data_IF_485852820062
#
_entry.id   IF_485852820062
#
_cell.length_a   1.000
_cell.length_b   1.000
_cell.length_c   1.000
_cell.angle_alpha   90.00
_cell.angle_beta   90.00
_cell.angle_gamma   90.00
#
_symmetry.space_group_name_H-M   'P 1'
#
loop_
_entity.id
_entity.type
_entity.pdbx_description
1 polymer ?
#
# COMPACT_ATOMS: atom_id res chain seq x y z
N UNK A 1 -0.73 -10.20 -4.07
CA UNK A 1 -1.41 -9.14 -4.63
C UNK A 1 -0.65 -8.16 -4.73
N UNK A 2 -0.59 -7.56 -6.23
CA UNK A 2 -0.55 -6.38 -6.87
C UNK A 2 -0.76 -5.29 -6.04
N UNK A 3 -1.82 -5.26 -5.00
CA UNK A 3 -2.59 -4.04 -4.25
C UNK A 3 -1.79 -3.86 -2.93
N UNK A 4 -1.20 -5.16 -2.35
CA UNK A 4 -0.53 -4.83 -1.31
C UNK A 4 1.39 -4.13 -1.52
N UNK A 5 1.67 -4.43 -2.77
CA UNK A 5 3.13 -3.65 -3.40
C UNK A 5 2.58 -2.09 -3.25
N UNK A 6 1.18 -1.79 -3.82
CA UNK A 6 0.79 -0.63 -4.04
C UNK A 6 0.70 0.14 -2.78
N UNK A 7 0.24 -0.22 -1.98
CA UNK A 7 0.36 0.19 -0.53
C UNK A 7 2.04 0.56 0.09
N UNK A 8 2.25 -1.03 -0.18
CA UNK A 8 3.73 -0.78 0.22
C UNK A 8 4.39 0.66 0.25
N UNK A 9 4.46 0.79 -1.49
CA UNK A 9 5.28 1.70 -1.54
C UNK A 9 4.72 3.07 -1.88
N UNK A 10 3.30 3.44 -1.83
CA UNK A 10 2.63 4.33 -1.03
C UNK A 10 3.41 5.08 0.27
N UNK A 11 3.12 3.73 1.42
CA UNK A 11 3.36 4.02 2.76
C UNK A 11 5.01 4.45 2.99
N UNK A 12 6.07 3.56 1.75
CA UNK A 12 7.53 4.11 2.22
C UNK A 12 7.90 5.47 1.39
N UNK A 13 6.77 5.86 0.54
CA UNK A 13 7.43 6.81 0.06
C UNK A 13 6.76 8.23 0.52
N UNK A 14 5.76 7.80 0.81
CA UNK A 14 4.49 9.08 1.59
C UNK A 14 3.80 8.27 2.78
N UNK A 15 4.87 8.44 4.22
CA UNK A 15 4.19 8.21 5.54
C UNK A 15 2.76 8.69 5.86
N UNK A 16 3.50 10.17 5.22
CA UNK A 16 2.12 11.16 5.43
C UNK A 16 0.47 10.34 5.52
N UNK A 17 0.92 10.36 4.56
CA UNK A 17 -0.63 9.01 3.47
C UNK A 17 -1.41 8.21 4.76
N UNK A 18 -0.50 7.58 5.19
CA UNK A 18 -0.88 6.29 6.52
C UNK A 18 -1.77 7.56 7.81
N UNK A 19 -0.73 8.20 7.96
CA UNK A 19 -1.08 9.13 9.08
C UNK A 19 -2.42 9.58 9.21
N UNK A 20 -2.47 10.18 7.52
CA UNK A 20 -4.09 10.72 7.33
C UNK A 20 -4.95 9.86 7.20
N UNK A 21 -4.96 8.97 6.89
CA UNK A 21 -6.51 7.70 6.95
C UNK A 21 -6.31 7.12 8.12
N UNK A 22 -5.45 7.23 8.80
CA UNK A 22 -6.20 6.39 10.22
C UNK A 22 -6.50 7.54 11.10
N UNK A 23 -6.73 9.10 10.74
CA UNK A 23 -7.26 10.53 11.08
C UNK A 23 -6.12 10.99 12.26
N UNK A 24 -4.84 10.41 12.83
CA UNK A 24 -3.92 10.98 13.22
C UNK A 24 -2.79 12.10 12.72
N UNK A 25 -3.74 13.31 12.58
CA UNK A 25 -2.61 14.83 12.03
C UNK A 25 -1.40 15.56 12.93
N UNK A 26 -1.90 14.32 14.54
CA UNK A 26 -0.29 15.49 15.09
C UNK A 26 0.26 14.32 14.93
N UNK A 27 0.99 13.15 14.32
CA UNK A 27 1.86 12.57 14.14
C UNK A 27 3.48 12.74 13.89
N UNK A 28 4.39 12.95 14.05
CA UNK A 28 5.88 13.36 13.91
C UNK A 28 5.69 12.02 12.60
N UNK A 29 6.03 12.37 11.93
CA UNK A 29 5.72 11.43 10.34
C UNK A 29 7.05 11.01 10.39
N UNK A 30 8.19 12.51 10.71
CA UNK A 30 9.23 11.90 9.96
C UNK A 30 10.12 10.99 11.22
N UNK A 31 9.51 10.86 12.45
CA UNK A 31 9.79 10.12 13.74
C UNK A 31 9.51 8.73 13.34
N UNK A 32 9.11 8.17 12.11
CA UNK A 32 8.69 6.95 11.64
C UNK A 32 9.33 6.50 10.70
N UNK A 33 9.87 4.78 10.69
CA UNK A 33 10.15 4.29 9.22
C UNK A 33 9.32 3.28 8.81
N UNK A 34 8.99 3.27 7.73
CA UNK A 34 8.09 1.59 7.22
C UNK A 34 9.07 0.64 6.61
N UNK A 35 8.45 -0.44 7.23
CA UNK A 35 9.71 -1.45 6.75
C UNK A 35 8.44 -2.81 6.75
N UNK A 36 8.79 -3.88 5.56
CA UNK A 36 8.52 -5.32 5.87
C UNK A 36 9.09 -5.66 6.72
N UNK A 37 8.85 -7.10 7.74
CA UNK A 37 9.25 -7.49 8.65
C UNK A 37 9.24 -9.25 8.57
N UNK A 38 10.25 -9.86 8.19
CA UNK A 38 10.57 -11.21 8.40
C UNK A 38 10.85 -12.11 9.51
N UNK A 39 9.47 -12.69 9.98
CA UNK A 39 9.13 -13.42 11.43
C UNK A 39 10.26 -14.44 11.16
N UNK A 40 11.42 -14.61 11.81
CA UNK A 40 12.43 -15.81 12.56
C UNK A 40 12.03 -16.81 12.90
N UNK A 41 11.76 -18.17 12.78
CA UNK A 41 11.24 -19.20 12.82
C UNK A 41 9.89 -19.91 12.48
N UNK A 42 9.42 -19.05 11.64
CA UNK A 42 8.52 -19.18 11.15
C UNK A 42 8.12 -18.80 9.58
N UNK A 43 7.04 -19.21 8.66
CA UNK A 43 7.14 -18.60 7.61
C UNK A 43 6.25 -17.81 7.56
N UNK A 44 5.67 -16.60 8.54
CA UNK A 44 5.35 -15.49 8.89
C UNK A 44 6.08 -14.37 8.34
N UNK A 45 5.18 -13.44 7.74
CA UNK A 45 5.95 -11.81 7.44
C UNK A 45 4.52 -11.18 7.97
N UNK A 46 5.37 -10.02 7.89
CA UNK A 46 4.21 -8.62 8.60
C UNK A 46 4.70 -7.86 7.14
N UNK A 47 3.77 -7.70 6.79
CA UNK A 47 3.80 -6.80 5.14
C UNK A 47 4.24 -5.24 5.58
N UNK A 48 3.74 -4.57 6.64
CA UNK A 48 4.11 -3.54 6.69
C UNK A 48 4.19 -3.08 8.61
N UNK A 49 5.14 -2.05 8.60
CA UNK A 49 5.49 -1.93 10.01
C UNK A 49 5.77 -0.45 10.10
N UNK A 50 5.34 0.66 10.78
CA UNK A 50 6.45 1.90 11.49
C UNK A 50 6.73 1.59 12.65
N UNK A 51 8.30 1.74 12.27
CA UNK A 51 8.58 2.08 13.27
C UNK A 51 9.38 3.27 14.02
N UNK A 52 9.13 3.42 15.39
CA UNK A 52 9.55 4.62 15.99
C UNK A 52 11.12 4.62 15.66
N UNK A 53 11.53 5.91 15.36
CA UNK A 53 12.94 5.98 15.30
C UNK A 53 13.16 6.24 16.60
N UNK A 54 14.72 5.53 16.97
CA UNK A 54 15.28 5.75 18.69
C UNK A 54 15.12 6.85 19.06
N UNK A 55 14.74 8.23 18.94
CA UNK A 55 14.66 9.39 19.51
C UNK A 55 13.66 9.96 20.07
N UNK A 56 12.49 8.72 19.83
CA UNK A 56 11.05 9.15 19.65
C UNK A 56 10.27 7.52 21.02
N UNK A 57 10.90 7.83 22.35
CA UNK A 57 10.30 6.38 22.91
C UNK A 57 8.99 6.23 23.26
N UNK A 58 8.27 7.20 23.21
CA UNK A 58 6.95 7.01 23.67
C UNK A 58 5.34 6.87 22.20
N UNK A 59 6.46 6.66 21.18
CA UNK A 59 5.38 6.61 19.92
C UNK A 59 5.00 5.18 19.86
N UNK A 60 3.45 4.98 19.98
CA UNK A 60 3.25 3.38 19.07
C UNK A 60 3.79 2.88 17.89
N UNK A 61 4.58 1.67 17.84
CA UNK A 61 4.75 1.16 16.56
C UNK A 61 3.00 0.50 16.19
N UNK A 62 2.93 0.81 14.91
CA UNK A 62 2.02 0.66 13.62
C UNK A 62 2.27 -1.02 12.93
N UNK A 63 1.62 -1.67 13.53
CA UNK A 63 1.10 -2.74 12.44
C UNK A 63 0.02 -2.55 11.68
N UNK A 64 0.51 -2.88 10.13
CA UNK A 64 -0.38 -2.49 9.14
C UNK A 64 -0.43 -3.51 8.10
N UNK A 65 -1.75 -3.62 7.64
CA UNK A 65 -2.09 -5.06 6.99
C UNK A 65 -2.90 -4.28 5.99
N UNK A 66 -3.24 -4.74 5.00
CA UNK A 66 -3.91 -4.41 3.75
C UNK A 66 -4.66 -5.64 2.90
N UNK A 67 -5.86 -5.64 3.61
CA UNK A 67 -7.01 -6.70 3.08
C UNK A 67 -7.70 -6.66 1.91
N UNK A 68 -7.66 -6.88 0.44
CA UNK A 68 -8.21 -6.75 -0.77
C UNK A 68 -9.13 -7.68 -0.76
N UNK A 69 -8.66 -9.00 -0.12
CA UNK A 69 -9.80 -10.36 -0.37
C UNK A 69 -10.16 -10.99 1.16
N UNK A 70 -11.51 -11.56 0.66
CA UNK A 70 -12.38 -12.13 2.07
C UNK A 70 -11.33 -13.42 2.11
N UNK A 71 -10.57 -13.13 3.49
CA UNK A 71 -10.03 -14.09 4.30
C UNK A 71 -10.72 -14.53 5.68
N UNK A 72 -11.38 -15.62 5.69
CA UNK A 72 -12.06 -15.77 7.06
C UNK A 72 -10.89 -16.40 8.45
N UNK A 73 -9.83 -16.21 7.72
CA UNK A 73 -8.80 -16.76 8.62
C UNK A 73 -7.92 -15.69 9.26
N UNK A 74 -8.11 -14.50 8.64
CA UNK A 74 -6.95 -13.17 8.78
C UNK A 74 -6.98 -12.87 9.56
N UNK A 75 -8.02 -12.87 10.99
CA UNK A 75 -7.65 -12.17 12.28
C UNK A 75 -6.86 -13.12 12.75
N UNK A 76 -7.04 -14.51 12.78
CA UNK A 76 -5.99 -16.04 13.37
C UNK A 76 -4.21 -15.35 12.86
N UNK A 77 -4.41 -14.86 11.75
CA UNK A 77 -2.78 -14.94 11.47
C UNK A 77 -2.76 -13.80 11.51
N UNK A 78 -3.07 -12.22 11.43
CA UNK A 78 -2.87 -11.20 12.28
C UNK A 78 -2.10 -10.84 13.24
N UNK A 79 -3.25 -11.76 14.18
CA UNK A 79 -3.07 -11.06 15.95
C UNK A 79 -1.57 -12.54 16.25
N UNK A 80 -1.55 -13.56 15.72
CA UNK A 80 -0.76 -14.51 15.79
C UNK A 80 1.51 -13.98 14.89
N UNK A 81 0.92 -13.11 14.27
CA UNK A 81 2.00 -12.55 13.60
C UNK A 81 2.51 -11.31 14.28
N UNK A 82 1.44 -10.40 15.18
CA UNK A 82 1.54 -9.25 16.08
C UNK A 82 2.36 -9.93 17.61
N UNK A 83 1.61 -11.03 17.90
CA UNK A 83 1.83 -11.32 19.29
C UNK A 83 3.54 -12.14 19.16
N UNK A 84 3.75 -12.55 17.73
CA UNK A 84 5.30 -13.44 17.74
C UNK A 84 6.01 -12.43 17.90
N UNK A 85 5.41 -11.03 17.03
CA UNK A 85 6.91 -10.05 16.68
C UNK A 85 6.76 -9.13 17.79
N UNK A 86 6.11 -8.99 19.04
CA UNK A 86 6.18 -8.31 20.38
C UNK A 86 7.10 -9.54 21.05
N UNK A 87 6.61 -10.69 21.14
CA UNK A 87 7.87 -11.65 21.92
C UNK A 87 9.51 -11.55 21.94
N UNK A 88 9.59 -11.41 20.17
CA UNK A 88 10.65 -11.16 19.55
C UNK A 88 11.78 -9.86 20.07
N UNK A 89 10.45 -8.34 19.86
CA UNK A 89 10.80 -7.37 20.61
C UNK A 89 10.64 -6.68 21.90
N UNK A 90 11.62 -7.38 22.81
CA UNK A 90 11.15 -6.96 23.81
C UNK A 90 10.74 -5.25 24.17
N UNK A 91 11.32 -4.49 23.48
CA UNK A 91 11.78 -3.05 23.24
C UNK A 91 10.48 -2.29 23.19
N UNK A 92 9.64 -2.74 22.31
CA UNK A 92 8.22 -2.35 22.29
C UNK A 92 7.27 -2.49 23.15
N UNK A 93 7.11 -1.14 23.81
CA UNK A 93 6.55 -0.73 24.99
C UNK A 93 4.76 -0.40 24.42
N UNK A 94 5.01 0.18 23.11
CA UNK A 94 3.49 0.95 22.68
C UNK A 94 3.48 0.43 21.13
N UNK A 95 2.01 -0.43 21.09
CA UNK A 95 1.84 -0.36 19.42
C UNK A 95 0.25 -0.21 19.19
N UNK A 96 -0.08 -0.33 18.25
CA UNK A 96 -1.36 -0.13 17.24
C UNK A 96 -1.46 -0.78 16.38
N UNK A 97 -2.51 -1.77 15.62
CA UNK A 97 -2.61 -2.45 14.59
C UNK A 97 -3.94 -1.60 13.61
N UNK A 98 -3.69 -1.39 12.06
CA UNK A 98 -4.39 -1.29 11.67
C UNK A 98 -4.65 -1.84 10.05
N UNK A 99 -6.14 -2.18 10.06
CA UNK A 99 -6.15 -3.16 8.59
C UNK A 99 -7.59 -2.00 8.00
N UNK A 100 -6.26 -2.48 6.62
CA UNK A 100 -7.38 -1.43 5.50
C UNK A 100 -8.16 -2.45 4.64
N UNK A 101 -9.35 -2.07 4.50
CA UNK A 101 -10.04 -2.95 3.57
C UNK A 101 -10.90 -1.89 2.29
N UNK A 102 -11.20 -2.18 1.42
CA UNK A 102 -11.88 -1.29 0.21
C UNK A 102 -13.11 -1.13 1.05
N UNK A 103 -13.55 -1.89 1.38
CA UNK A 103 -14.97 -1.93 1.71
C UNK A 103 -14.94 -2.81 3.06
N UNK A 104 -16.18 -2.51 3.72
CA UNK A 104 -16.57 -3.19 5.02
C UNK A 104 -17.12 -4.59 4.67
N UNK A 105 -17.72 -5.10 3.44
CA UNK A 105 -18.10 -6.59 3.48
C UNK A 105 -16.51 -7.55 3.10
N UNK A 106 -15.62 -7.29 2.86
CA UNK A 106 -14.08 -7.92 3.03
C UNK A 106 -13.65 -7.80 4.19
N UNK A 107 -13.92 -6.80 5.39
CA UNK A 107 -13.51 -7.21 6.70
C UNK A 107 -14.71 -8.67 7.47
N UNK A 108 -13.89 -9.59 7.81
CA UNK A 108 -14.35 -11.04 7.92
C UNK A 108 -15.27 -11.11 9.59
N UNK A 109 -16.17 -11.86 9.35
CA UNK A 109 -17.21 -12.05 10.60
C UNK A 109 -16.79 -13.21 12.27
N UNK A 110 -15.73 -13.76 11.48
CA UNK A 110 -15.26 -14.77 12.83
C UNK A 110 -14.42 -13.63 13.31
N UNK A 111 -14.62 -12.84 14.26
CA UNK A 111 -14.18 -12.02 14.89
C UNK A 111 -13.65 -12.43 16.15
N UNK A 112 -15.03 -13.38 16.85
CA UNK A 112 -15.39 -13.49 18.59
C UNK A 112 -13.78 -14.02 19.39
N UNK A 113 -13.06 -14.80 18.73
CA UNK A 113 -11.87 -14.85 19.77
C UNK A 113 -11.08 -13.66 20.46
N UNK A 114 -11.33 -12.56 18.99
CA UNK A 114 -10.52 -11.42 19.25
C UNK A 114 -11.05 -10.18 18.98
N UNK A 115 -12.09 -10.37 19.85
CA UNK A 115 -13.53 -9.18 19.93
C UNK A 115 -12.80 -8.17 20.87
N UNK A 116 -12.44 -8.70 21.76
CA UNK A 116 -11.70 -7.47 22.72
C UNK A 116 -10.75 -6.40 22.10
N UNK A 117 -9.71 -7.16 21.02
CA UNK A 117 -8.91 -6.48 20.96
C UNK A 117 -9.27 -5.53 19.55
N UNK A 118 -9.98 -5.71 19.05
CA UNK A 118 -11.04 -5.45 17.64
C UNK A 118 -11.63 -4.37 18.45
N UNK A 119 -12.27 -4.50 19.57
CA UNK A 119 -13.10 -3.40 19.91
C UNK A 119 -12.17 -2.12 21.10
N UNK A 120 -10.93 -2.93 21.03
CA UNK A 120 -10.48 -1.72 21.64
C UNK A 120 -9.78 -0.48 20.69
N UNK A 121 -8.84 0.26 21.46
CA UNK A 121 -8.35 1.63 20.95
C UNK A 121 -6.90 0.85 20.04
N UNK A 122 -6.24 -0.11 20.36
CA UNK A 122 -5.25 -0.99 19.74
C UNK A 122 -5.36 -0.99 18.30
N UNK A 123 -6.60 -1.48 17.48
CA UNK A 123 -7.19 -1.97 16.18
C UNK A 123 -7.97 -1.32 15.98
N UNK A 124 -7.74 -0.27 14.81
CA UNK A 124 -8.52 0.34 14.00
C UNK A 124 -8.76 -0.36 12.64
N UNK A 125 -10.08 -0.52 11.86
CA UNK A 125 -9.80 -0.95 11.08
C UNK A 125 -10.52 0.44 10.07
N UNK A 126 -10.02 -0.03 8.78
CA UNK A 126 -10.07 1.12 7.93
C UNK A 126 -10.48 1.03 6.53
N UNK A 127 -12.12 1.24 6.09
CA UNK A 127 -12.67 0.64 5.06
C UNK A 127 -12.47 2.14 3.92
N UNK A 128 -11.77 2.12 2.98
CA UNK A 128 -11.46 3.40 2.26
C UNK A 128 -12.88 3.94 1.29
N UNK A 129 -13.59 3.12 1.38
CA UNK A 129 -15.09 3.69 0.47
C UNK A 129 -16.08 4.74 1.59
N UNK A 130 -15.49 4.19 2.78
CA UNK A 130 -16.22 4.69 4.41
C UNK A 130 -15.51 6.36 4.23
N UNK A 131 -13.79 6.46 4.12
CA UNK A 131 -13.39 7.79 4.06
C UNK A 131 -13.77 9.20 3.60
N UNK A 132 -13.89 9.92 4.38
CA UNK A 132 -14.55 11.44 4.20
C UNK A 132 -13.49 12.27 3.71
N UNK A 133 -13.62 12.04 2.22
CA UNK A 133 -12.86 13.32 1.41
C UNK A 133 -13.45 15.01 1.43
N UNK A 134 -14.07 14.94 2.19
CA UNK A 134 -14.66 17.06 2.45
C UNK A 134 -13.77 17.40 3.43
N UNK A 135 -12.84 16.54 3.45
CA UNK A 135 -11.55 17.44 4.65
C UNK A 135 -10.39 17.86 3.64
N UNK A 136 -10.67 17.61 2.15
CA UNK A 136 -9.78 18.09 1.02
C UNK A 136 -8.35 17.45 1.72
N UNK A 137 -8.38 16.14 1.85
CA UNK A 137 -7.15 15.76 1.77
C UNK A 137 -6.54 15.26 0.65
N UNK A 138 -5.62 15.83 -0.32
CA UNK A 138 -4.95 15.44 -0.85
C UNK A 138 -4.70 13.62 -1.05
N UNK A 139 -3.96 13.53 0.18
CA UNK A 139 -3.60 12.30 0.93
C UNK A 139 -4.66 10.88 0.63
N UNK A 140 -5.82 11.51 1.32
CA UNK A 140 -7.17 10.61 1.37
C UNK A 140 -7.48 10.36 -0.22
N UNK A 141 -7.84 11.68 -0.78
CA UNK A 141 -8.00 11.39 -2.29
C UNK A 141 -7.57 10.54 -3.20
N UNK A 142 -5.97 10.30 -2.88
CA UNK A 142 -5.15 9.58 -3.54
C UNK A 142 -5.39 7.89 -3.32
N UNK A 143 -5.36 7.81 -2.11
CA UNK A 143 -5.91 6.39 -1.36
C UNK A 143 -7.14 5.91 -2.19
N UNK A 144 -8.42 6.42 -2.05
CA UNK A 144 -9.42 6.09 -2.83
C UNK A 144 -8.79 6.06 -4.25
N UNK A 145 -8.29 6.59 -4.59
CA UNK A 145 -8.18 6.14 -6.47
C UNK A 145 -7.45 4.58 -6.48
N UNK A 146 -7.17 4.23 -5.51
CA UNK A 146 -6.68 2.57 -5.75
C UNK A 146 -8.33 2.09 -5.30
N UNK A 147 -9.53 2.13 -5.08
CA UNK A 147 -10.89 1.86 -5.35
C UNK A 147 -11.38 2.23 -6.35
N UNK A 148 -10.96 3.05 -6.83
CA UNK A 148 -11.54 4.12 -8.00
C UNK A 148 -12.45 2.78 -8.91
N UNK A 149 -13.74 3.49 -9.77
CA UNK A 149 -13.93 2.45 -11.10
C UNK A 149 -12.77 2.78 -12.47
N UNK A 150 -12.61 1.92 -13.18
CA UNK A 150 -11.80 2.06 -13.86
C UNK A 150 -12.05 2.86 -15.08
N UNK A 151 -13.82 3.30 -15.30
CA UNK A 151 -14.33 3.97 -16.27
C UNK A 151 -14.12 5.75 -15.73
N UNK A 152 -13.85 5.84 -14.48
CA UNK A 152 -13.63 7.23 -14.01
C UNK A 152 -11.89 7.58 -13.21
N UNK A 153 -11.79 6.28 -13.16
CA UNK A 153 -10.29 6.67 -12.43
C UNK A 153 -9.34 7.85 -13.16
N UNK A 154 -9.24 7.29 -14.96
CA UNK A 154 -8.18 8.03 -15.04
C UNK A 154 -8.49 10.03 -15.22
N UNK A 155 -9.95 10.28 -15.44
CA UNK A 155 -10.44 11.57 -14.52
C UNK A 155 -10.37 11.82 -13.58
N UNK A 156 -10.41 11.43 -12.72
CA UNK A 156 -10.29 11.07 -11.30
C UNK A 156 -8.59 11.54 -10.96
N UNK A 157 -7.69 10.76 -11.51
CA UNK A 157 -6.34 11.00 -11.80
C UNK A 157 -6.07 12.11 -12.05
N UNK A 158 -6.46 12.78 -13.12
CA UNK A 158 -6.18 13.91 -14.08
C UNK A 158 -6.40 14.97 -12.91
N UNK A 159 -7.91 15.18 -12.46
CA UNK A 159 -8.06 15.81 -10.99
C UNK A 159 -7.30 15.99 -9.85
N UNK A 160 -7.05 14.75 -9.87
CA UNK A 160 -6.35 15.03 -8.55
C UNK A 160 -4.64 15.09 -9.01
N UNK A 161 -4.21 15.52 -10.12
CA UNK A 161 -2.76 15.95 -10.71
C UNK A 161 -2.74 17.40 -10.43
N UNK A 162 -3.97 17.91 -11.17
CA UNK A 162 -4.58 19.37 -11.28
C UNK A 162 -4.56 20.03 -9.76
N UNK A 163 -5.16 19.16 -8.85
CA UNK A 163 -5.21 19.78 -7.32
C UNK A 163 -3.74 19.64 -6.80
N UNK A 164 -2.74 18.56 -7.28
CA UNK A 164 -1.56 18.43 -6.27
C UNK A 164 -1.04 19.70 -7.33
N UNK A 165 -0.76 20.08 -7.74
CA UNK A 165 0.06 21.42 -9.29
C UNK A 165 -0.46 22.54 -8.11
N UNK A 166 -1.77 23.05 -7.57
CA UNK A 166 -1.99 24.07 -6.98
C UNK A 166 -2.07 24.20 -5.54
N UNK A 167 -2.15 23.27 -4.82
CA UNK A 167 -1.92 23.06 -3.22
C UNK A 167 -0.14 22.49 -3.12
N UNK A 168 0.33 21.82 -3.61
CA UNK A 168 1.68 21.64 -3.40
C UNK A 168 2.99 23.02 -3.74
N UNK A 169 3.64 23.47 -3.27
CA UNK A 169 4.40 24.72 -3.21
C UNK A 169 5.53 24.00 -3.70
N UNK A 170 6.08 22.86 -3.59
CA UNK A 170 7.13 21.80 -3.87
C UNK A 170 7.29 21.19 -5.24
N UNK A 171 8.06 21.74 -6.12
CA UNK A 171 7.82 20.91 -7.51
C UNK A 171 8.36 19.29 -7.60
N UNK A 172 9.22 19.68 -6.36
CA UNK A 172 9.58 18.10 -6.08
C UNK A 172 8.53 16.69 -5.57
N UNK A 173 8.05 17.24 -4.57
CA UNK A 173 6.96 16.72 -4.49
C UNK A 173 5.85 16.80 -5.21
N UNK A 174 5.45 17.57 -6.11
CA UNK A 174 4.13 17.68 -6.95
C UNK A 174 4.72 16.42 -7.84
N UNK A 175 6.07 16.18 -8.34
CA UNK A 175 6.67 15.09 -8.89
C UNK A 175 6.37 13.96 -8.52
N UNK A 176 6.31 13.58 -7.20
CA UNK A 176 6.64 12.46 -6.68
C UNK A 176 4.82 12.19 -6.75
N UNK A 177 4.16 13.37 -6.20
CA UNK A 177 2.45 12.68 -6.42
C UNK A 177 1.84 12.56 -7.79
N UNK A 178 2.45 12.81 -8.58
CA UNK A 178 2.24 12.90 -10.19
C UNK A 178 2.59 11.45 -10.52
N UNK A 179 3.96 10.87 -9.91
CA UNK A 179 4.43 9.75 -10.22
C UNK A 179 3.65 8.38 -9.20
N UNK A 180 3.09 9.06 -8.28
CA UNK A 180 2.28 8.12 -7.39
C UNK A 180 0.71 8.11 -8.12
N UNK A 181 0.34 8.72 -8.56
CA UNK A 181 -1.04 8.46 -9.10
C UNK A 181 -0.10 7.92 -10.40
N UNK A 182 0.30 8.21 -11.18
CA UNK A 182 0.50 7.18 -12.18
C UNK A 182 0.84 6.14 -12.01
N UNK A 183 1.45 5.30 -10.95
CA UNK A 183 1.68 4.53 -10.69
C UNK A 183 0.90 3.45 -10.27
N UNK A 184 -0.47 3.65 -9.01
CA UNK A 184 -1.33 3.67 -9.18
C UNK A 184 -2.96 3.19 -10.10
N UNK A 185 -2.55 3.96 -11.51
CA UNK A 185 -3.55 4.20 -12.42
C UNK A 185 -2.70 3.23 -13.36
N UNK A 186 -1.62 2.61 -13.63
CA UNK A 186 -0.76 1.58 -13.81
C UNK A 186 -0.96 0.29 -13.39
N UNK A 187 -1.24 0.12 -12.12
CA UNK A 187 -2.15 -1.14 -11.59
C UNK A 187 -2.94 -1.58 -11.69
N UNK A 188 -3.73 -0.49 -12.10
CA UNK A 188 -5.16 -0.56 -12.22
C UNK A 188 -5.65 -1.06 -13.71
N UNK A 189 -4.82 0.09 -14.84
CA UNK A 189 -5.05 -0.49 -16.48
C UNK A 189 -3.75 -1.31 -16.99
N UNK A 190 -3.78 -2.75 -15.99
CA UNK A 190 -2.91 -3.70 -17.17
C UNK A 190 -2.91 -3.96 -18.40
N UNK A 191 -3.31 -3.22 -19.12
CA UNK A 191 -3.60 -3.00 -20.47
C UNK A 191 -3.21 -2.15 -21.56
N UNK A 192 -3.09 -0.92 -20.33
CA UNK A 192 -2.47 0.61 -20.95
C UNK A 192 -0.50 0.55 -20.77
N UNK A 193 -0.11 0.91 -21.93
CA UNK A 193 1.55 1.31 -21.41
C UNK A 193 1.67 2.38 -20.98
N UNK A 194 2.40 2.37 -20.54
CA UNK A 194 3.14 3.67 -19.52
C UNK A 194 2.51 5.31 -19.96
N UNK A 195 3.05 4.96 -21.34
CA UNK A 195 3.10 5.97 -22.78
C UNK A 195 1.71 6.37 -22.67
N UNK A 196 0.63 5.64 -23.05
CA UNK A 196 -0.80 5.64 -23.06
C UNK A 196 -1.36 6.45 -21.82
N UNK A 197 -0.93 5.64 -20.95
CA UNK A 197 -2.04 6.59 -19.85
C UNK A 197 -1.06 7.56 -19.27
N UNK A 198 0.29 8.35 -19.61
CA UNK A 198 1.07 9.27 -19.40
C UNK A 198 0.30 10.26 -20.23
N UNK A 199 -0.08 10.12 -21.62
CA UNK A 199 -0.71 11.09 -22.11
C UNK A 199 -2.15 11.23 -22.38
N UNK A 200 -2.78 10.33 -21.63
CA UNK A 200 -4.30 10.23 -20.86
C UNK A 200 -4.55 11.24 -19.85
N UNK A 201 -3.31 11.01 -18.93
CA UNK A 201 -3.11 12.11 -17.92
C UNK A 201 -2.92 13.18 -18.04
N UNK A 202 -1.88 13.62 -19.00
CA UNK A 202 -1.52 14.98 -19.83
C UNK A 202 -0.44 15.70 -19.27
N UNK A 203 0.65 14.27 -18.95
CA UNK A 203 1.69 14.31 -17.92
C UNK A 203 2.94 14.32 -19.44
N UNK A 204 3.40 15.61 -18.93
CA UNK A 204 4.36 16.33 -20.55
C UNK A 204 5.87 15.34 -20.37
N UNK A 205 6.87 15.67 -21.23
CA UNK A 205 7.93 14.67 -21.62
C UNK A 205 8.86 14.88 -20.78
N UNK A 206 9.18 15.86 -19.75
CA UNK A 206 9.93 16.42 -18.72
C UNK A 206 9.77 15.81 -17.72
N UNK A 207 8.71 15.14 -17.42
CA UNK A 207 8.54 14.64 -16.39
C UNK A 207 8.67 13.13 -16.51
N UNK A 208 8.44 12.83 -17.36
CA UNK A 208 8.87 11.12 -18.57
C UNK A 208 10.47 10.91 -17.31
N UNK A 209 11.42 12.19 -17.69
CA UNK A 209 13.01 11.54 -17.28
C UNK A 209 13.16 11.09 -15.76
N UNK A 210 12.21 11.41 -14.84
CA UNK A 210 12.62 10.83 -13.34
C UNK A 210 13.17 9.66 -12.91
N UNK A 211 13.93 9.96 -12.17
CA UNK A 211 14.87 8.85 -11.51
C UNK A 211 13.51 7.49 -10.93
N UNK A 212 12.61 7.90 -10.25
CA UNK A 212 11.23 7.27 -9.72
C UNK A 212 10.70 6.21 -11.04
N UNK A 213 10.51 6.94 -12.58
CA UNK A 213 10.00 6.55 -13.32
C UNK A 213 10.89 5.47 -14.07
N UNK A 214 12.78 5.51 -14.35
CA UNK A 214 13.47 4.64 -14.55
C UNK A 214 13.59 3.64 -13.61
N UNK A 215 13.25 4.04 -12.51
CA UNK A 215 13.21 2.35 -11.25
C UNK A 215 12.27 2.24 -11.71
N UNK A 216 10.67 2.56 -11.50
CA UNK A 216 10.24 1.24 -11.43
C UNK A 216 9.86 0.64 -12.95
N UNK A 217 10.43 0.98 -14.20
CA UNK A 217 10.58 0.56 -15.28
C UNK A 217 11.43 -0.31 -15.32
N UNK A 218 12.70 -0.47 -14.39
CA UNK A 218 13.65 -1.51 -14.62
C UNK A 218 12.84 -2.40 -13.61
N UNK A 219 11.86 -2.28 -12.42
CA UNK A 219 11.39 -3.38 -11.71
C UNK A 219 10.05 -4.02 -12.36
N UNK A 220 9.70 -3.37 -13.23
CA UNK A 220 8.54 -4.11 -14.24
C UNK A 220 9.27 -4.79 -15.13
N UNK A 221 10.42 -4.56 -15.75
CA UNK A 221 11.28 -5.52 -16.81
C UNK A 221 11.65 -6.19 -16.17
N UNK A 222 12.36 -6.65 -14.93
CA UNK A 222 12.26 -7.55 -13.90
C UNK A 222 11.50 -8.66 -13.91
N UNK A 223 10.63 -8.25 -13.20
CA UNK A 223 9.25 -8.88 -13.10
C UNK A 223 8.70 -9.71 -14.01
N UNK A 224 8.48 -8.68 -14.96
CA UNK A 224 8.08 -9.36 -16.58
C UNK A 224 9.03 -10.64 -16.88
N UNK A 225 10.53 -10.75 -17.15
CA UNK A 225 11.23 -11.26 -16.61
C UNK A 225 11.52 -12.73 -15.95
N UNK A 226 10.87 -12.46 -14.90
CA UNK A 226 10.64 -13.61 -13.44
C UNK A 226 9.30 -14.32 -14.11
N UNK A 227 8.77 -13.51 -14.50
CA UNK A 227 7.14 -14.36 -14.89
C UNK A 227 6.99 -15.05 -16.03
N UNK A 228 7.88 -14.50 -17.05
CA UNK A 228 8.07 -15.40 -18.39
C UNK A 228 8.90 -16.54 -18.38
N UNK A 229 9.81 -16.18 -17.15
CA UNK A 229 10.74 -17.83 -17.29
C UNK A 229 9.97 -18.71 -15.95
N UNK A 230 9.19 -18.62 -15.22
CA UNK A 230 8.10 -18.91 -14.70
C UNK A 230 7.22 -19.66 -15.58
N UNK A 231 6.50 -18.76 -16.52
CA UNK A 231 5.31 -19.85 -17.46
C UNK A 231 6.23 -20.81 -18.10
N UNK A 232 7.80 -19.73 -19.25
CA UNK A 232 8.07 -20.95 -19.72
C UNK A 232 9.21 -22.52 -19.51
N UNK A 233 8.97 -22.74 -17.96
CA UNK A 233 9.56 -23.40 -17.46
C UNK A 233 8.22 -24.40 -17.28
N UNK A 234 7.11 -23.60 -16.54
CA UNK A 234 5.76 -24.70 -16.42
C UNK A 234 5.09 -25.12 -17.36
N UNK A 235 5.18 -24.57 -18.96
CA UNK A 235 5.20 -25.03 -20.42
C UNK A 235 6.20 -26.38 -21.13
N UNK A 236 7.40 -25.76 -20.71
CA UNK A 236 8.54 -26.98 -20.80
C UNK A 236 8.03 -28.16 -19.82
N UNK A 237 7.83 -28.05 -18.82
CA UNK A 237 7.82 -29.03 -17.81
C UNK A 237 6.38 -29.96 -18.59
N UNK A 238 5.28 -29.43 -18.91
CA UNK A 238 4.13 -30.31 -19.18
C UNK A 238 4.33 -30.43 -20.88
N UNK A 239 5.15 -30.12 -21.79
CA UNK A 239 5.12 -30.47 -22.72
C UNK A 239 6.15 -31.69 -22.82
N UNK A 240 7.41 -31.79 -21.69
CA UNK A 240 8.56 -32.81 -21.85
C UNK A 240 7.72 -33.76 -20.70
N UNK A 241 6.20 -34.00 -20.25
CA UNK A 241 5.51 -34.75 -19.77
C UNK A 241 4.57 -35.43 -20.70
N UNK A 242 4.01 -34.98 -21.77
CA UNK A 242 3.12 -35.36 -23.00
C UNK A 242 4.50 -36.16 -24.37
N UNK A 243 5.28 -35.88 -24.17
CA UNK A 243 6.14 -36.49 -25.40
C UNK A 243 6.83 -37.88 -24.52
N UNK A 244 6.82 -38.02 -22.98
CA UNK A 244 7.48 -39.42 -22.00
C UNK A 244 6.71 -40.08 -21.62
#
# INVERSE_FOLDING_TARGET
MQTDKIFYSLFQAFPSIFFAIIGDTTANVNAYQFVSVELKETAFRIDGVFIPTRETTNQPLYFVEVQFQLDSTFYRRFFAEIFLYLRQNESVNFWRAVVIYPQRSLDPNDRLPYQLLLDSSLVQRIYLDELDTRENSLQVAIVKLIIEREETAVDKGRELILQARQQLADESTTKQIVELIETILLYKFTRLSREELAEMLGIDDEFKKTRMYQSIKEDGLEEGRQEGRQEGRQEGRQEGRQEG
#
